data_IF_001857122067
#
_entry.id   IF_001857122067
#
_cell.length_a   1.000
_cell.length_b   1.000
_cell.length_c   1.000
_cell.angle_alpha   90.00
_cell.angle_beta   90.00
_cell.angle_gamma   90.00
#
_symmetry.space_group_name_H-M   'P 1'
#
loop_
_entity.id
_entity.type
_entity.pdbx_description
1 polymer ?
#
# COMPACT_ATOMS: atom_id res chain seq x y z
N UNK A 1 -75.94 -8.65 -13.16
CA UNK A 1 -75.21 -8.60 -11.80
C UNK A 1 -73.96 -9.88 -12.57
N UNK A 2 -72.96 -9.03 -12.84
CA UNK A 2 -71.61 -9.52 -13.03
C UNK A 2 -70.35 -9.52 -11.58
N UNK A 3 -70.50 -10.88 -11.47
CA UNK A 3 -69.55 -11.05 -9.98
C UNK A 3 -68.02 -10.85 -10.14
N UNK A 4 -67.49 -9.89 -9.41
CA UNK A 4 -66.17 -9.28 -9.55
C UNK A 4 -65.11 -11.11 -8.84
N UNK A 5 -64.61 -11.63 -9.61
CA UNK A 5 -63.65 -12.42 -9.43
C UNK A 5 -62.31 -11.64 -8.59
N UNK A 6 -62.53 -11.85 -6.94
CA UNK A 6 -61.04 -11.38 -6.44
C UNK A 6 -59.95 -12.41 -6.71
N UNK A 7 -59.01 -11.84 -7.31
CA UNK A 7 -57.40 -12.24 -7.08
C UNK A 7 -56.96 -12.97 -6.01
N UNK A 8 -55.97 -13.48 -5.53
CA UNK A 8 -55.90 -14.34 -4.35
C UNK A 8 -54.57 -13.56 -3.94
N UNK A 9 -54.57 -13.02 -2.39
CA UNK A 9 -52.83 -12.33 -2.26
C UNK A 9 -52.19 -13.46 -1.74
N UNK A 10 -50.52 -12.73 -1.76
CA UNK A 10 -49.61 -13.69 -1.50
C UNK A 10 -49.11 -14.67 -0.76
N UNK A 11 -50.00 -14.42 0.53
CA UNK A 11 -49.97 -15.46 1.78
C UNK A 11 -51.14 -16.58 1.30
N UNK A 12 -52.22 -16.52 0.57
CA UNK A 12 -52.60 -17.88 -0.05
C UNK A 12 -52.36 -18.87 -0.83
N UNK A 13 -51.45 -18.12 -1.84
CA UNK A 13 -50.43 -18.49 -3.06
C UNK A 13 -49.37 -19.97 -1.88
N UNK A 14 -49.01 -19.40 -0.87
CA UNK A 14 -47.93 -20.26 -0.05
C UNK A 14 -48.83 -21.48 0.47
N UNK A 15 -49.71 -21.49 0.56
CA UNK A 15 -50.88 -22.46 1.90
C UNK A 15 -50.78 -23.91 0.63
N UNK A 16 -50.68 -23.26 -0.62
CA UNK A 16 -51.57 -24.52 -1.70
C UNK A 16 -50.05 -25.06 -2.30
N UNK A 17 -49.02 -25.04 -2.14
CA UNK A 17 -47.81 -26.25 -2.22
C UNK A 17 -47.50 -26.78 -1.12
N UNK A 18 -48.30 -27.05 0.15
CA UNK A 18 -47.63 -27.90 0.83
C UNK A 18 -48.64 -29.09 1.12
N UNK A 19 -48.68 -30.00 -0.15
CA UNK A 19 -49.82 -31.43 0.60
C UNK A 19 -49.80 -31.84 -1.46
N UNK A 20 -48.04 -32.27 -1.55
CA UNK A 20 -48.13 -33.96 -2.33
C UNK A 20 -46.61 -33.80 -2.36
N UNK A 21 -46.59 -35.23 -2.03
CA UNK A 21 -45.06 -35.85 -2.22
C UNK A 21 -43.87 -35.52 -1.40
N UNK A 22 -44.01 -36.67 -0.25
CA UNK A 22 -43.18 -37.33 0.04
C UNK A 22 -42.10 -38.57 -1.20
N UNK A 23 -41.15 -37.68 -1.35
CA UNK A 23 -40.25 -38.69 -2.12
C UNK A 23 -38.78 -38.64 -1.76
N UNK A 24 -38.36 -39.46 -0.90
CA UNK A 24 -37.14 -39.01 -0.58
C UNK A 24 -36.21 -39.43 -1.14
N UNK A 25 -35.84 -38.09 -1.72
CA UNK A 25 -34.17 -38.05 -2.46
C UNK A 25 -33.72 -37.20 -1.33
N UNK A 26 -32.72 -39.06 -1.22
CA UNK A 26 -31.11 -38.35 -0.54
C UNK A 26 -30.59 -37.57 -1.40
N UNK A 27 -30.45 -35.97 -1.13
CA UNK A 27 -29.57 -35.15 -1.56
C UNK A 27 -28.53 -34.89 -0.77
N UNK A 28 -27.93 -35.92 -1.02
CA UNK A 28 -26.21 -35.69 -0.61
C UNK A 28 -25.66 -34.08 -0.46
N UNK A 29 -25.72 -33.60 0.61
CA UNK A 29 -25.52 -32.40 0.40
C UNK A 29 -23.90 -32.17 0.21
N UNK A 30 -23.38 -32.32 -0.49
CA UNK A 30 -21.91 -31.92 -0.38
C UNK A 30 -21.79 -30.83 0.15
N UNK A 31 -21.00 -30.74 1.72
CA UNK A 31 -20.72 -29.57 2.18
C UNK A 31 -19.38 -29.16 1.38
N UNK A 32 -19.85 -27.91 0.19
CA UNK A 32 -18.21 -27.16 -0.03
C UNK A 32 -17.88 -26.52 1.11
N UNK A 33 -17.44 -27.05 1.90
CA UNK A 33 -16.18 -26.56 2.38
C UNK A 33 -15.24 -26.33 1.63
N UNK A 34 -14.69 -24.88 1.99
CA UNK A 34 -13.46 -24.47 0.79
C UNK A 34 -12.63 -25.89 1.27
N UNK A 35 -11.59 -25.82 0.26
CA UNK A 35 -10.38 -26.89 1.09
C UNK A 35 -9.93 -25.98 1.90
N UNK A 36 -9.35 -26.55 3.16
CA UNK A 36 -8.97 -25.78 3.97
C UNK A 36 -7.27 -25.60 3.84
N UNK A 37 -7.36 -24.54 3.41
CA UNK A 37 -6.16 -23.44 2.85
C UNK A 37 -5.20 -23.72 4.08
N UNK A 38 -4.17 -23.70 3.13
CA UNK A 38 -2.74 -23.93 4.18
C UNK A 38 -2.32 -22.28 4.74
N UNK A 39 -1.52 -22.32 6.29
CA UNK A 39 -1.58 -21.46 6.92
C UNK A 39 -0.57 -20.48 6.42
N UNK A 40 -0.14 -20.49 5.53
CA UNK A 40 1.04 -19.68 4.50
C UNK A 40 0.32 -19.42 3.38
N UNK A 41 -0.97 -19.57 2.93
CA UNK A 41 -1.82 -19.19 2.15
C UNK A 41 -2.72 -17.75 2.45
N UNK A 42 -2.99 -17.27 1.19
CA UNK A 42 -4.43 -15.85 1.23
C UNK A 42 -5.56 -17.09 1.64
N UNK A 43 -5.50 -16.17 3.10
CA UNK A 43 -6.96 -16.90 4.08
C UNK A 43 -7.96 -15.87 3.05
N UNK A 44 -8.03 -14.51 3.32
CA UNK A 44 -9.00 -13.49 2.90
C UNK A 44 -9.12 -12.61 1.67
N UNK A 45 -10.16 -12.51 0.60
CA UNK A 45 -9.84 -11.54 -0.57
C UNK A 45 -10.98 -10.54 -0.19
N UNK A 46 -10.47 -9.05 -0.24
CA UNK A 46 -11.24 -7.99 0.21
C UNK A 46 -11.85 -7.49 -1.39
N UNK A 47 -12.85 -6.83 -1.27
CA UNK A 47 -13.37 -5.86 -2.38
C UNK A 47 -12.36 -4.67 -2.17
N UNK A 48 -12.04 -4.33 -3.12
CA UNK A 48 -11.22 -3.11 -3.49
C UNK A 48 -12.31 -1.90 -4.07
N UNK A 49 -12.75 -1.17 -2.77
CA UNK A 49 -13.92 -0.36 -2.97
C UNK A 49 -14.38 -0.29 -4.21
N UNK A 50 -15.02 0.88 -5.06
CA UNK A 50 -16.09 0.96 -6.16
C UNK A 50 -15.51 0.44 -7.29
N UNK A 51 -14.05 -0.29 -7.60
CA UNK A 51 -13.63 -1.36 -8.57
C UNK A 51 -14.42 -2.96 -8.73
N UNK A 52 -15.03 -3.14 -7.54
CA UNK A 52 -15.36 -4.03 -7.33
C UNK A 52 -14.54 -5.55 -7.28
N UNK A 53 -13.05 -4.81 -7.70
CA UNK A 53 -12.18 -6.22 -7.78
C UNK A 53 -12.09 -6.97 -6.64
N UNK A 54 -11.82 -8.14 -6.43
CA UNK A 54 -11.63 -9.13 -5.37
C UNK A 54 -9.95 -8.84 -4.84
N UNK A 55 -9.03 -8.67 -3.63
CA UNK A 55 -7.75 -8.95 -3.75
C UNK A 55 -7.54 -9.57 -2.54
N UNK A 56 -6.05 -9.94 -2.74
CA UNK A 56 -5.52 -10.85 -1.17
C UNK A 56 -5.43 -9.74 -0.72
N UNK A 57 -5.61 -9.50 0.49
CA UNK A 57 -5.48 -8.74 1.53
C UNK A 57 -4.15 -8.53 2.46
N UNK A 58 -3.25 -9.37 1.86
CA UNK A 58 -1.78 -9.01 1.64
C UNK A 58 -1.24 -9.20 0.44
N UNK A 59 -0.70 -8.72 -0.13
CA UNK A 59 -0.87 -8.73 -2.28
C UNK A 59 0.94 -7.99 -1.79
N UNK A 60 1.26 -8.66 -3.25
CA UNK A 60 3.00 -8.69 -3.80
C UNK A 60 3.27 -6.70 -3.75
N UNK A 61 3.88 -6.49 -3.28
CA UNK A 61 5.08 -5.41 -3.70
C UNK A 61 6.43 -5.85 -4.66
N UNK A 62 6.59 -5.51 -5.90
CA UNK A 62 7.71 -5.93 -6.72
C UNK A 62 8.96 -4.72 -6.71
N UNK A 63 8.72 -3.33 -5.93
CA UNK A 63 10.14 -2.94 -5.90
C UNK A 63 11.33 -2.93 -6.23
N UNK A 64 11.57 -4.21 -4.95
CA UNK A 64 13.22 -5.03 -5.46
C UNK A 64 13.01 -6.03 -5.97
N UNK A 65 12.29 -6.60 -7.34
CA UNK A 65 11.85 -7.45 -8.19
C UNK A 65 13.08 -7.32 -9.16
N UNK A 66 14.27 -8.06 -9.05
CA UNK A 66 14.85 -8.35 -10.35
C UNK A 66 14.71 -9.18 -11.23
N UNK A 67 15.60 -9.25 -12.23
CA UNK A 67 15.33 -10.66 -13.49
C UNK A 67 16.24 -11.46 -13.35
N UNK A 68 15.15 -13.00 -13.10
CA UNK A 68 15.64 -13.81 -12.65
C UNK A 68 15.14 -14.28 -11.46
N UNK A 69 14.07 -13.81 -10.76
CA UNK A 69 13.29 -13.68 -9.58
C UNK A 69 11.68 -13.94 -10.21
N UNK A 70 11.47 -14.59 -11.45
CA UNK A 70 10.16 -15.26 -11.82
C UNK A 70 9.61 -16.18 -10.92
N UNK A 71 10.86 -17.35 -10.22
CA UNK A 71 10.08 -18.19 -9.50
C UNK A 71 9.24 -17.43 -8.13
N UNK A 72 9.67 -16.10 -7.64
CA UNK A 72 9.18 -15.79 -6.20
C UNK A 72 7.90 -15.32 -6.62
N UNK A 73 7.27 -14.97 -7.51
CA UNK A 73 6.19 -14.21 -8.55
C UNK A 73 5.36 -15.29 -8.11
N UNK A 74 5.38 -16.46 -9.02
CA UNK A 74 4.90 -17.51 -8.92
C UNK A 74 4.51 -18.42 -7.64
N UNK A 75 5.80 -18.02 -6.74
CA UNK A 75 5.56 -18.97 -5.67
C UNK A 75 4.15 -17.95 -4.47
N UNK A 76 3.98 -16.30 -4.76
CA UNK A 76 3.49 -15.53 -4.59
C UNK A 76 1.88 -16.07 -5.28
N UNK A 77 1.93 -16.13 -6.63
CA UNK A 77 0.55 -16.90 -7.32
C UNK A 77 0.24 -18.30 -6.79
N UNK A 78 0.79 -19.21 -6.42
CA UNK A 78 0.71 -20.17 -6.18
C UNK A 78 0.00 -20.57 -4.48
N UNK A 79 0.52 -19.50 -4.05
CA UNK A 79 0.11 -19.06 -2.17
C UNK A 79 -1.62 -18.14 -2.45
N UNK A 80 -1.86 -17.75 -3.58
CA UNK A 80 -3.24 -17.42 -4.16
C UNK A 80 -3.06 -15.90 -3.99
N UNK A 81 -2.04 -15.07 -3.88
CA UNK A 81 -2.13 -13.79 -3.78
C UNK A 81 -1.91 -13.19 -5.23
N UNK A 82 -3.18 -12.79 -5.82
CA UNK A 82 -3.84 -12.01 -6.57
C UNK A 82 -3.60 -10.92 -7.25
N UNK A 83 -2.85 -9.83 -6.48
CA UNK A 83 -2.37 -8.24 -6.71
C UNK A 83 -1.16 -7.80 -7.01
N UNK A 84 -1.16 -7.33 -7.78
CA UNK A 84 1.09 -7.34 -7.74
C UNK A 84 1.08 -6.28 -8.43
N UNK A 85 1.55 -5.18 -7.45
CA UNK A 85 2.24 -3.67 -7.57
C UNK A 85 3.20 -3.69 -8.08
N UNK A 86 3.46 -2.60 -8.80
CA UNK A 86 4.22 -1.93 -9.58
C UNK A 86 4.49 -0.52 -9.96
N UNK A 87 5.37 -0.12 -10.58
CA UNK A 87 5.82 0.89 -11.13
C UNK A 87 6.80 1.06 -12.23
N UNK A 88 6.63 1.97 -13.41
CA UNK A 88 7.62 2.11 -14.67
C UNK A 88 9.09 2.41 -14.01
N UNK A 89 9.35 3.17 -12.75
CA UNK A 89 10.89 2.80 -12.50
C UNK A 89 11.08 2.08 -11.60
N UNK A 90 10.43 1.05 -10.87
CA UNK A 90 11.12 0.07 -10.60
C UNK A 90 12.04 -0.85 -10.68
N UNK A 91 13.19 -0.61 -10.08
CA UNK A 91 14.48 -1.73 -10.81
C UNK A 91 14.70 -1.08 -12.17
N UNK A 92 14.34 0.21 -12.40
CA UNK A 92 15.11 0.45 -13.69
C UNK A 92 14.02 -0.21 -15.04
N UNK A 93 12.45 -0.49 -14.45
CA UNK A 93 11.70 -1.11 -15.62
C UNK A 93 11.80 -2.76 -15.29
N UNK A 94 12.99 -3.25 -14.66
CA UNK A 94 12.80 -4.79 -14.27
C UNK A 94 11.56 -5.63 -13.89
N UNK A 95 11.01 -4.98 -12.85
CA UNK A 95 9.98 -5.11 -12.24
C UNK A 95 8.94 -5.38 -13.44
N UNK A 96 8.40 -4.77 -13.89
CA UNK A 96 7.91 -4.62 -15.11
C UNK A 96 7.93 -6.10 -15.94
N UNK A 97 9.27 -6.23 -16.33
CA UNK A 97 9.63 -7.37 -17.33
C UNK A 97 9.55 -8.94 -16.68
N UNK A 98 9.54 -8.65 -15.68
CA UNK A 98 9.07 -10.00 -14.69
C UNK A 98 8.50 -10.52 -14.57
N UNK A 99 7.28 -9.30 -14.06
CA UNK A 99 5.25 -9.41 -13.60
C UNK A 99 5.31 -10.09 -15.24
N UNK A 100 5.68 -9.53 -16.32
CA UNK A 100 4.93 -8.96 -17.52
C UNK A 100 5.70 -11.06 -18.24
N UNK A 101 6.87 -11.22 -17.87
CA UNK A 101 7.12 -13.15 -18.14
C UNK A 101 6.28 -13.85 -17.03
N UNK A 102 5.43 -13.87 -16.27
CA UNK A 102 5.01 -14.63 -15.43
C UNK A 102 3.76 -14.27 -16.06
N UNK A 103 3.04 -13.47 -15.97
CA UNK A 103 1.53 -13.27 -16.08
C UNK A 103 1.05 -13.38 -17.81
N UNK A 104 1.88 -13.73 -18.60
CA UNK A 104 1.45 -14.53 -20.24
C UNK A 104 0.62 -15.93 -20.00
N UNK A 105 -0.36 -15.91 -20.70
CA UNK A 105 -1.44 -16.65 -20.81
C UNK A 105 -2.10 -16.60 -19.51
N UNK A 106 -2.06 -15.93 -18.18
CA UNK A 106 -2.66 -15.32 -17.28
C UNK A 106 -3.39 -14.39 -16.49
N UNK A 107 -3.12 -13.62 -17.92
CA UNK A 107 -3.50 -11.92 -17.26
C UNK A 107 -4.73 -11.35 -16.45
N UNK A 108 -5.54 -12.52 -16.79
CA UNK A 108 -7.06 -11.94 -16.51
C UNK A 108 -7.14 -12.58 -15.31
N UNK A 109 -5.77 -13.49 -13.95
CA UNK A 109 -6.35 -14.20 -13.11
C UNK A 109 -5.66 -13.20 -12.18
N UNK A 110 -4.42 -11.75 -12.42
CA UNK A 110 -4.18 -11.39 -11.91
C UNK A 110 -4.99 -9.72 -12.06
N UNK A 111 -5.07 -8.81 -10.58
CA UNK A 111 -5.12 -7.49 -10.53
C UNK A 111 -3.41 -6.79 -10.49
N UNK A 112 -3.31 -6.12 -11.72
CA UNK A 112 -1.79 -5.71 -11.77
C UNK A 112 -2.06 -4.18 -11.72
N UNK A 113 -0.95 -3.51 -11.35
CA UNK A 113 -0.97 -2.10 -10.61
C UNK A 113 0.32 -1.75 -11.39
N UNK A 114 0.30 -0.66 -11.76
CA UNK A 114 1.52 0.17 -12.13
C UNK A 114 1.27 1.31 -12.35
N UNK A 115 2.69 2.38 -11.69
CA UNK A 115 2.70 3.93 -11.69
C UNK A 115 3.40 4.49 -12.38
N UNK A 116 3.15 5.75 -12.95
CA UNK A 116 4.07 6.89 -13.01
C UNK A 116 4.51 7.91 -12.28
N UNK A 117 5.66 8.32 -12.27
CA UNK A 117 6.26 9.38 -11.60
C UNK A 117 6.11 10.40 -12.69
N UNK A 118 5.65 11.60 -12.45
CA UNK A 118 5.55 12.92 -13.15
C UNK A 118 6.17 14.28 -12.35
N UNK A 119 5.72 15.30 -13.04
CA UNK A 119 5.75 16.40 -12.14
C UNK A 119 4.35 17.37 -13.04
N UNK A 120 3.91 18.46 -12.20
CA UNK A 120 3.05 18.91 -12.26
C UNK A 120 2.66 19.77 -13.74
N UNK A 121 4.12 19.30 -14.59
CA UNK A 121 4.46 20.21 -15.83
C UNK A 121 4.24 19.27 -16.56
N UNK A 122 4.53 17.93 -16.82
CA UNK A 122 4.28 16.87 -17.46
C UNK A 122 3.31 16.56 -18.45
N UNK A 123 3.33 16.23 -20.13
CA UNK A 123 2.44 16.68 -20.62
C UNK A 123 1.58 15.20 -21.10
N UNK A 124 0.21 14.89 -21.49
CA UNK A 124 -0.98 13.98 -21.40
C UNK A 124 -0.04 12.57 -22.11
N UNK A 125 1.06 13.55 -23.28
CA UNK A 125 1.88 13.00 -24.16
C UNK A 125 3.16 11.93 -23.68
N UNK A 126 3.71 12.50 -22.65
CA UNK A 126 4.63 11.55 -21.94
C UNK A 126 4.21 10.89 -21.08
N UNK A 127 3.10 10.62 -20.02
CA UNK A 127 2.47 10.04 -19.87
C UNK A 127 1.73 8.68 -20.28
N UNK A 128 1.27 9.19 -21.62
CA UNK A 128 0.84 8.14 -22.38
C UNK A 128 2.06 6.93 -22.74
N UNK A 129 3.37 7.75 -23.31
CA UNK A 129 4.43 7.05 -23.78
C UNK A 129 5.02 6.04 -22.34
N UNK A 130 5.39 6.63 -21.28
CA UNK A 130 5.63 5.96 -20.09
C UNK A 130 4.63 4.62 -19.78
N UNK A 131 3.24 4.83 -19.61
CA UNK A 131 2.25 4.13 -19.91
C UNK A 131 2.62 2.84 -21.00
N UNK A 132 2.30 3.04 -22.34
CA UNK A 132 2.71 2.45 -23.05
C UNK A 132 4.50 1.59 -23.27
N UNK A 133 4.75 2.24 -22.96
CA UNK A 133 6.58 1.08 -22.20
C UNK A 133 6.22 0.25 -21.13
N UNK A 134 5.58 0.49 -19.87
CA UNK A 134 4.89 -0.67 -19.45
C UNK A 134 4.46 -1.78 -19.40
N UNK A 135 3.44 -0.92 -20.52
CA UNK A 135 2.26 -2.26 -21.15
C UNK A 135 3.22 -3.29 -21.90
N UNK A 136 4.38 -2.85 -22.78
CA UNK A 136 5.13 -3.24 -23.39
C UNK A 136 6.40 -4.38 -22.10
N UNK A 137 6.73 -3.77 -21.34
CA UNK A 137 7.36 -4.88 -20.38
C UNK A 137 6.67 -5.70 -19.90
N UNK A 138 5.16 -5.41 -19.40
CA UNK A 138 4.55 -5.92 -18.98
C UNK A 138 3.83 -7.44 -19.49
N UNK A 139 4.12 -6.95 -20.79
CA UNK A 139 3.55 -7.93 -22.61
C UNK A 139 1.85 -7.94 -22.00
N UNK A 140 1.42 -6.92 -21.87
CA UNK A 140 -0.03 -7.01 -21.73
C UNK A 140 -0.51 -5.45 -22.38
N UNK A 141 -2.03 -5.76 -22.87
CA UNK A 141 -2.92 -4.83 -23.31
C UNK A 141 -3.22 -3.69 -22.46
N UNK A 142 -3.10 -4.31 -21.18
CA UNK A 142 -3.81 -3.26 -19.95
C UNK A 142 -3.27 -3.28 -18.77
N UNK A 143 -3.68 -2.61 -17.63
CA UNK A 143 -3.37 -2.92 -16.21
C UNK A 143 -4.73 -2.55 -15.62
N UNK A 144 -4.77 -2.60 -14.22
CA UNK A 144 -6.05 -2.70 -13.82
C UNK A 144 -6.38 -1.75 -13.09
N UNK A 145 -5.06 -1.04 -12.40
CA UNK A 145 -5.04 0.19 -11.75
C UNK A 145 -4.04 1.32 -12.48
N UNK A 146 -4.17 2.59 -12.71
CA UNK A 146 -2.80 3.19 -13.10
C UNK A 146 -2.77 4.25 -11.83
N UNK A 147 -2.00 4.77 -11.59
CA UNK A 147 -1.42 5.39 -10.11
C UNK A 147 -0.61 6.23 -10.65
N UNK A 148 -0.98 7.87 -10.12
CA UNK A 148 -0.43 9.18 -9.95
C UNK A 148 1.05 8.15 -8.68
N UNK A 149 2.47 8.25 -9.16
CA UNK A 149 3.13 8.35 -8.44
C UNK A 149 3.17 8.68 -6.95
N UNK A 150 3.74 8.50 -5.73
CA UNK A 150 4.61 9.22 -4.82
C UNK A 150 3.90 11.00 -4.94
N UNK A 151 2.73 10.95 -5.10
CA UNK A 151 2.09 12.54 -5.09
C UNK A 151 2.29 12.88 -3.86
N UNK A 152 2.82 14.15 -3.81
CA UNK A 152 3.27 15.20 -2.50
C UNK A 152 3.13 16.89 -2.91
N UNK A 153 2.70 16.89 -4.38
CA UNK A 153 2.51 18.06 -4.92
C UNK A 153 0.89 18.21 -5.36
N UNK A 154 -0.23 19.06 -4.43
CA UNK A 154 -1.34 19.32 -5.23
C UNK A 154 -1.58 19.90 -6.85
N UNK A 155 -0.12 20.31 -7.14
CA UNK A 155 -0.13 20.78 -8.35
C UNK A 155 -0.41 20.02 -9.48
N UNK A 156 0.06 18.66 -9.02
CA UNK A 156 0.47 17.77 -10.22
C UNK A 156 -1.49 16.68 -10.09
N UNK A 157 -1.97 17.01 -9.53
CA UNK A 157 -3.44 16.41 -9.51
C UNK A 157 -4.68 17.58 -9.75
N UNK A 158 -4.11 18.62 -9.77
CA UNK A 158 -4.88 19.92 -10.54
C UNK A 158 -4.18 20.23 -12.24
N UNK A 159 -3.40 19.51 -12.42
CA UNK A 159 -2.65 19.28 -13.97
C UNK A 159 -4.34 18.76 -15.06
N UNK A 160 -4.66 19.72 -15.88
CA UNK A 160 -5.57 19.28 -16.68
C UNK A 160 -4.77 17.95 -17.64
N UNK A 161 -3.15 18.40 -17.84
CA UNK A 161 -2.53 16.67 -18.60
C UNK A 161 -2.83 15.42 -17.88
N UNK A 162 -2.68 15.70 -16.52
CA UNK A 162 -3.09 14.36 -16.07
C UNK A 162 -4.44 13.69 -16.08
N UNK A 163 -5.98 14.45 -16.35
CA UNK A 163 -7.05 13.84 -16.37
C UNK A 163 -7.19 13.79 -17.53
N UNK A 164 -6.75 14.51 -18.40
CA UNK A 164 -6.81 14.20 -20.04
C UNK A 164 -5.88 13.18 -20.43
N UNK A 165 -4.98 12.90 -19.95
CA UNK A 165 -4.13 11.52 -19.86
C UNK A 165 -5.31 9.70 -19.42
N UNK A 166 -5.72 10.29 -17.98
CA UNK A 166 -6.16 9.42 -17.37
C UNK A 166 -7.44 9.05 -18.70
N UNK A 167 -8.16 9.85 -19.15
CA UNK A 167 -9.65 9.63 -19.67
C UNK A 167 -9.28 8.55 -20.94
N UNK A 168 -7.88 9.85 -21.62
CA UNK A 168 -8.02 8.57 -22.91
C UNK A 168 -7.47 7.48 -22.48
N UNK A 169 -6.51 7.35 -21.71
CA UNK A 169 -6.00 5.67 -21.57
C UNK A 169 -7.04 4.64 -21.01
N UNK A 170 -8.06 5.36 -20.07
CA UNK A 170 -9.33 4.39 -20.03
C UNK A 170 -10.04 4.09 -21.62
N UNK A 171 -10.62 5.48 -22.24
CA UNK A 171 -10.78 5.15 -23.50
C UNK A 171 -10.39 4.26 -24.44
N UNK A 172 -8.74 4.11 -24.49
CA UNK A 172 -8.16 2.87 -24.68
C UNK A 172 -8.12 2.01 -24.90
N UNK A 173 -8.56 1.31 -23.36
CA UNK A 173 -8.66 0.23 -22.70
C UNK A 173 -7.55 0.28 -21.78
N UNK A 174 -6.75 1.08 -22.42
CA UNK A 174 -5.27 0.98 -21.69
C UNK A 174 -5.22 1.17 -19.81
N UNK A 175 -6.00 1.29 -19.46
CA UNK A 175 -6.55 1.13 -18.24
C UNK A 175 -7.58 0.80 -17.64
N UNK A 176 -8.48 0.28 -16.61
CA UNK A 176 -9.66 0.48 -15.95
C UNK A 176 -9.84 1.25 -14.92
N UNK A 177 -9.01 1.55 -14.07
CA UNK A 177 -8.79 2.27 -13.03
C UNK A 177 -7.86 3.40 -12.69
N UNK A 178 -8.36 4.33 -12.03
CA UNK A 178 -6.73 5.32 -11.95
C UNK A 178 -7.09 5.13 -10.16
N UNK A 179 -5.61 5.50 -9.97
CA UNK A 179 -5.52 5.75 -8.32
C UNK A 179 -4.63 6.89 -8.20
N UNK A 180 -3.99 7.11 -7.11
CA UNK A 180 -3.03 7.98 -6.70
C UNK A 180 -2.39 7.24 -5.74
N UNK A 181 -0.69 6.90 -5.64
CA UNK A 181 -0.03 6.81 -4.19
C UNK A 181 1.01 7.79 -3.87
N UNK A 182 1.27 7.51 -2.46
CA UNK A 182 2.43 8.50 -1.56
C UNK A 182 2.00 8.44 -0.47
N UNK A 183 3.14 9.36 0.58
CA UNK A 183 3.92 9.00 1.41
C UNK A 183 4.51 9.91 2.63
N UNK A 184 4.82 11.24 1.47
CA UNK A 184 5.66 12.32 2.38
C UNK A 184 4.84 13.40 2.86
N UNK A 185 5.54 14.57 3.33
CA UNK A 185 4.57 15.50 4.27
C UNK A 185 3.26 15.71 3.50
N UNK A 186 2.63 16.40 2.50
CA UNK A 186 1.63 16.95 2.00
C UNK A 186 0.77 15.69 1.52
N UNK A 187 0.98 14.53 1.61
CA UNK A 187 -0.16 13.32 1.37
C UNK A 187 -1.20 13.65 2.01
N UNK A 188 -1.75 13.77 2.80
CA UNK A 188 -2.90 14.07 3.73
C UNK A 188 -3.90 15.58 2.93
N UNK A 189 -3.06 16.41 2.04
CA UNK A 189 -3.66 17.39 1.58
C UNK A 189 -3.96 17.13 0.45
N UNK A 190 -2.16 16.20 -0.18
CA UNK A 190 -3.20 15.52 -1.82
C UNK A 190 -4.38 14.93 -1.99
N UNK A 191 -4.24 14.09 -0.77
CA UNK A 191 -5.38 12.93 -0.62
C UNK A 191 -6.70 13.50 -0.16
N UNK A 192 -7.16 14.91 0.25
CA UNK A 192 -8.51 15.09 0.68
C UNK A 192 -9.18 15.89 -0.81
N UNK A 193 -7.96 16.52 -1.77
CA UNK A 193 -8.30 16.96 -2.84
C UNK A 193 -8.63 16.07 -3.78
N UNK A 194 -8.46 14.74 -3.55
CA UNK A 194 -8.40 13.77 -5.03
C UNK A 194 -9.64 13.25 -4.63
N UNK A 195 -9.95 13.00 -3.18
CA UNK A 195 -11.61 12.54 -2.49
C UNK A 195 -12.31 13.29 -2.36
N UNK A 196 -12.35 14.97 -2.80
CA UNK A 196 -13.04 15.88 -2.55
C UNK A 196 -13.57 16.19 -4.05
N UNK A 197 -12.30 15.91 -5.23
CA UNK A 197 -12.96 16.05 -6.55
C UNK A 197 -13.17 14.74 -7.41
N UNK A 198 -13.42 13.61 -6.51
CA UNK A 198 -13.50 12.59 -7.05
C UNK A 198 -12.57 12.03 -8.16
N UNK A 199 -11.28 12.47 -7.96
CA UNK A 199 -10.11 11.94 -8.82
C UNK A 199 -10.02 10.81 -9.08
N UNK A 200 -10.09 9.93 -8.06
CA UNK A 200 -9.32 8.31 -7.97
C UNK A 200 -10.55 7.30 -7.53
N UNK A 201 -9.75 5.78 -7.71
CA UNK A 201 -10.63 5.04 -7.62
C UNK A 201 -9.86 4.06 -6.50
N UNK A 202 -8.94 4.44 -6.12
CA UNK A 202 -7.90 3.53 -5.35
C UNK A 202 -6.65 4.51 -4.86
N UNK A 203 -6.76 4.77 -4.17
CA UNK A 203 -5.28 5.40 -2.99
C UNK A 203 -4.15 4.03 -2.53
N UNK A 204 -3.00 4.20 -2.69
CA UNK A 204 -2.25 3.32 -1.62
C UNK A 204 -0.91 4.27 -1.01
N UNK A 205 -1.25 4.09 0.01
CA UNK A 205 -0.79 4.97 1.02
C UNK A 205 0.43 4.30 2.33
N UNK A 206 1.24 5.35 2.37
CA UNK A 206 1.82 4.37 3.64
C UNK A 206 1.17 4.71 5.26
N UNK A 207 0.77 3.20 5.59
CA UNK A 207 0.37 3.72 6.97
C UNK A 207 0.91 2.51 7.76
N UNK A 208 1.38 2.69 9.09
CA UNK A 208 1.78 1.81 9.89
C UNK A 208 1.69 2.47 11.39
N UNK A 209 1.59 1.23 12.36
CA UNK A 209 1.04 1.06 13.88
C UNK A 209 2.01 2.43 14.74
N UNK A 210 2.89 3.10 14.02
CA UNK A 210 3.43 4.43 14.64
C UNK A 210 2.31 5.59 14.28
N UNK A 211 1.58 5.46 13.26
CA UNK A 211 1.10 6.64 12.78
C UNK A 211 -0.62 7.00 13.42
N UNK A 212 -0.73 5.61 14.82
CA UNK A 212 -2.07 5.76 15.59
C UNK A 212 -1.89 6.57 16.41
N UNK A 213 -2.66 7.45 16.90
CA UNK A 213 -2.62 8.12 18.01
C UNK A 213 -2.92 7.67 19.22
N UNK A 214 -3.86 6.80 19.47
CA UNK A 214 -3.99 5.98 20.31
C UNK A 214 -3.37 4.96 20.65
N UNK A 215 -2.69 4.20 19.55
CA UNK A 215 -1.24 3.05 19.46
C UNK A 215 -0.65 3.92 20.67
N UNK A 216 0.22 5.46 19.76
CA UNK A 216 1.26 6.30 20.67
C UNK A 216 0.78 6.70 22.18
N UNK A 217 -0.43 7.14 22.23
CA UNK A 217 -0.73 7.71 23.65
C UNK A 217 -0.75 6.07 24.90
N UNK A 218 -0.93 5.32 24.21
CA UNK A 218 -1.08 3.80 25.01
C UNK A 218 0.54 3.68 25.42
N UNK A 219 1.21 3.77 24.69
CA UNK A 219 2.68 3.73 25.02
C UNK A 219 3.43 5.04 25.84
N UNK A 220 2.68 5.96 25.52
CA UNK A 220 3.31 7.09 26.13
C UNK A 220 2.88 8.05 27.64
N UNK A 221 1.82 7.10 28.39
CA UNK A 221 1.31 7.28 29.99
C UNK A 221 2.48 8.18 30.35
N UNK A 222 3.81 7.79 30.23
CA UNK A 222 4.75 8.45 30.90
C UNK A 222 5.91 9.51 30.19
N UNK A 223 5.67 10.09 28.83
CA UNK A 223 6.33 10.89 28.33
C UNK A 223 5.32 11.62 27.61
N UNK A 224 5.26 12.82 26.97
CA UNK A 224 4.32 13.92 26.53
C UNK A 224 5.04 14.06 24.61
N UNK A 225 5.05 12.28 24.20
CA UNK A 225 5.37 12.32 22.52
C UNK A 225 3.96 12.05 21.86
N UNK A 226 3.58 13.40 21.64
CA UNK A 226 1.75 13.97 20.99
C UNK A 226 2.42 13.06 19.28
N UNK A 227 1.97 11.95 18.60
CA UNK A 227 1.93 12.13 17.47
C UNK A 227 1.37 12.71 16.72
N UNK A 228 2.00 13.72 15.64
CA UNK A 228 1.05 14.95 15.07
C UNK A 228 0.50 14.71 13.62
N UNK A 229 0.31 13.24 13.60
CA UNK A 229 -0.53 12.88 12.46
C UNK A 229 -1.95 12.47 12.49
N UNK A 230 -3.18 13.16 13.15
CA UNK A 230 -4.25 12.47 13.78
C UNK A 230 -4.99 12.19 12.17
N UNK A 231 -4.67 13.37 10.95
CA UNK A 231 -5.36 13.14 10.06
C UNK A 231 -5.34 12.07 8.80
N UNK A 232 -4.10 11.49 8.79
CA UNK A 232 -4.26 10.18 8.10
C UNK A 232 -5.30 9.27 8.09
N UNK A 233 -5.97 8.87 9.43
CA UNK A 233 -6.46 8.02 9.69
C UNK A 233 -8.16 8.27 9.23
N UNK A 234 -8.43 9.75 9.67
CA UNK A 234 -9.34 10.32 8.79
C UNK A 234 -9.84 10.56 7.51
N UNK A 235 -8.75 10.42 6.97
CA UNK A 235 -8.75 10.95 5.31
C UNK A 235 -9.10 9.14 4.77
N UNK A 236 -8.36 8.05 5.49
CA UNK A 236 -9.16 6.41 5.09
C UNK A 236 -9.89 6.30 5.68
N UNK A 237 -10.81 7.03 6.34
CA UNK A 237 -12.06 6.91 7.03
C UNK A 237 -12.68 7.48 5.54
N UNK A 238 -12.86 8.61 5.26
CA UNK A 238 -13.39 9.15 3.95
C UNK A 238 -13.01 8.30 2.85
N UNK A 239 -12.09 7.82 2.39
CA UNK A 239 -11.89 7.31 1.57
C UNK A 239 -12.72 6.20 1.27
N UNK A 240 -12.81 5.49 2.19
CA UNK A 240 -14.16 3.99 2.95
C UNK A 240 -15.10 4.87 2.56
N UNK A 241 -15.66 5.95 3.09
CA UNK A 241 -17.16 6.49 3.12
C UNK A 241 -17.52 6.62 1.60
N UNK A 242 -16.63 7.34 0.72
CA UNK A 242 -16.70 7.26 -0.51
C UNK A 242 -16.45 6.08 -1.69
N UNK A 243 -16.31 5.03 -1.01
CA UNK A 243 -16.20 3.62 -2.00
C UNK A 243 -15.08 3.50 -2.52
N UNK A 244 -14.01 4.34 -2.50
CA UNK A 244 -12.61 4.86 -2.67
C UNK A 244 -11.54 3.68 -2.06
N UNK A 245 -11.15 2.58 -2.95
CA UNK A 245 -10.43 1.69 -3.04
C UNK A 245 -8.91 1.89 -1.89
N UNK A 246 -8.90 1.70 -0.83
CA UNK A 246 -7.67 1.42 0.14
C UNK A 246 -6.81 0.35 0.18
N UNK A 247 -5.44 0.54 -0.49
CA UNK A 247 -4.23 -0.19 -0.44
C UNK A 247 -3.06 0.77 0.69
N UNK A 248 -2.49 -0.40 1.68
CA UNK A 248 -1.51 0.44 2.79
C UNK A 248 -0.23 0.19 2.60
N UNK A 249 1.01 0.90 2.35
CA UNK A 249 2.24 0.15 2.17
C UNK A 249 2.88 0.90 3.33
N UNK A 250 4.16 0.23 2.91
CA UNK A 250 5.45 0.89 4.52
C UNK A 250 4.93 0.22 5.95
N UNK A 251 4.17 -0.89 5.86
CA UNK A 251 3.81 -1.38 6.89
C UNK A 251 4.72 -2.06 8.20
N UNK A 252 5.87 -2.18 7.97
CA UNK A 252 6.68 -2.73 8.61
C UNK A 252 7.42 -1.18 9.48
N UNK A 253 6.76 -0.23 9.08
CA UNK A 253 7.77 0.88 9.56
C UNK A 253 9.54 0.76 9.26
N UNK A 254 10.10 0.16 8.44
CA UNK A 254 11.65 0.28 8.41
C UNK A 254 12.22 -0.77 9.14
N UNK A 255 11.50 -1.79 8.97
CA UNK A 255 11.59 -3.31 9.94
C UNK A 255 12.78 -3.84 10.31
N UNK A 256 14.01 -3.54 9.83
CA UNK A 256 15.23 -3.89 9.66
C UNK A 256 15.96 -3.20 10.60
N UNK A 257 16.02 -2.09 11.39
CA UNK A 257 16.53 -1.40 11.48
C UNK A 257 17.11 -2.41 13.17
N UNK A 258 16.53 -2.90 13.30
CA UNK A 258 16.64 -4.06 14.68
C UNK A 258 16.30 -5.56 14.49
N UNK A 259 17.19 -6.46 14.63
CA UNK A 259 16.80 -7.95 15.04
C UNK A 259 15.66 -7.87 15.93
N UNK A 260 13.98 -8.09 15.30
CA UNK A 260 13.10 -8.88 16.21
C UNK A 260 12.74 -9.77 16.91
N UNK A 261 13.44 -10.82 15.90
CA UNK A 261 13.60 -12.30 16.63
C UNK A 261 13.64 -12.62 17.84
N UNK A 262 14.61 -11.91 18.69
CA UNK A 262 15.02 -11.90 19.88
C UNK A 262 13.64 -12.05 21.12
N UNK A 263 12.32 -10.97 20.39
CA UNK A 263 11.40 -10.62 20.95
C UNK A 263 10.46 -11.55 20.45
N UNK A 264 10.08 -12.34 19.59
CA UNK A 264 9.21 -12.67 18.41
C UNK A 264 8.92 -14.54 19.34
N UNK A 265 7.99 -14.34 19.71
CA UNK A 265 6.66 -15.67 19.99
C UNK A 265 6.67 -16.55 19.08
N UNK A 266 6.24 -18.01 19.88
CA UNK A 266 5.67 -18.96 18.82
C UNK A 266 4.43 -19.12 18.26
N UNK A 267 4.44 -18.60 16.45
CA UNK A 267 3.33 -18.50 16.00
C UNK A 267 3.21 -16.85 16.32
N UNK A 268 4.09 -15.73 16.43
CA UNK A 268 3.77 -14.68 15.88
C UNK A 268 5.49 -13.76 15.47
N UNK A 269 5.43 -13.20 14.35
CA UNK A 269 6.95 -12.91 13.82
C UNK A 269 6.03 -11.08 14.13
N UNK A 270 7.40 -10.39 13.86
CA UNK A 270 6.96 -8.90 13.77
C UNK A 270 6.53 -8.21 12.29
N UNK A 271 6.75 -9.05 11.62
CA UNK A 271 5.96 -8.60 10.29
C UNK A 271 4.16 -8.81 10.22
N UNK A 272 4.39 -10.29 10.77
CA UNK A 272 2.93 -10.80 11.03
C UNK A 272 1.97 -9.33 11.80
N UNK A 273 2.93 -9.82 13.25
CA UNK A 273 2.01 -8.52 14.06
C UNK A 273 1.35 -7.27 13.86
N UNK A 274 3.06 -6.31 13.00
CA UNK A 274 2.50 -5.31 12.12
C UNK A 274 1.17 -5.44 10.66
N UNK A 275 1.13 -6.98 10.14
CA UNK A 275 0.15 -6.57 9.19
C UNK A 275 -1.56 -7.30 9.86
N UNK A 276 -1.49 -7.73 10.63
CA UNK A 276 -2.51 -7.96 11.55
C UNK A 276 -3.22 -6.67 12.34
N UNK A 277 -2.22 -6.03 13.26
CA UNK A 277 -2.14 -4.28 13.28
C UNK A 277 -3.11 -3.20 12.01
N UNK A 278 -2.35 -3.29 10.92
CA UNK A 278 -3.08 -3.11 9.65
C UNK A 278 -4.30 -3.16 9.19
N UNK A 279 -4.34 -4.60 9.25
CA UNK A 279 -5.49 -5.31 9.25
C UNK A 279 -6.80 -5.15 9.79
N UNK A 280 -6.64 -5.01 10.96
CA UNK A 280 -7.81 -4.55 12.47
C UNK A 280 -8.21 -3.27 11.46
N UNK A 281 -7.78 -2.64 10.75
CA UNK A 281 -8.13 -1.34 10.62
C UNK A 281 -9.47 -1.37 9.30
N UNK A 282 -10.57 -1.27 9.51
CA UNK A 282 -11.84 -1.57 8.57
C UNK A 282 -11.98 -0.50 7.19
N UNK A 283 -11.14 0.56 7.98
CA UNK A 283 -11.26 1.50 6.45
C UNK A 283 -9.91 1.13 5.45
N UNK A 284 -9.44 0.23 5.51
CA UNK A 284 -7.91 -0.64 4.75
C UNK A 284 -8.33 -1.81 4.02
N UNK A 285 -8.58 -2.09 3.07
CA UNK A 285 -9.17 -2.97 1.72
C UNK A 285 -7.86 -4.30 1.99
N UNK A 286 -6.76 -3.61 1.76
CA UNK A 286 -5.57 -4.30 1.75
C UNK A 286 -4.09 -3.52 2.31
N UNK A 287 -3.11 -4.39 2.23
CA UNK A 287 -1.96 -3.92 2.20
C UNK A 287 -0.83 -4.74 1.14
N UNK A 288 0.17 -3.75 0.59
CA UNK A 288 1.22 -4.43 -0.61
C UNK A 288 2.64 -4.35 0.47
N UNK A 289 3.37 -5.53 -0.22
CA UNK A 289 4.69 -5.48 0.90
C UNK A 289 5.55 -5.79 -0.34
N UNK A 290 6.77 -5.03 0.07
CA UNK A 290 7.75 -5.59 -0.80
C UNK A 290 7.96 -7.42 -0.48
N UNK A 291 8.24 -8.02 -1.52
CA UNK A 291 8.20 -9.54 -1.11
C UNK A 291 9.69 -10.06 -2.13
N UNK A 292 10.45 -10.36 -1.92
CA UNK A 292 11.85 -10.68 -1.85
C UNK A 292 12.41 -12.48 -2.40
N UNK A 293 11.62 -12.88 -1.36
CA UNK A 293 11.78 -14.49 -1.09
C UNK A 293 10.51 -15.48 -1.10
N UNK A 294 10.63 -16.40 -1.31
CA UNK A 294 9.85 -17.40 -0.81
C UNK A 294 9.47 -17.64 0.65
N UNK A 295 10.34 -17.84 1.59
CA UNK A 295 10.11 -17.35 3.21
C UNK A 295 9.60 -16.69 3.30
N UNK A 296 9.61 -15.03 2.66
CA UNK A 296 9.01 -14.01 3.32
C UNK A 296 7.78 -14.21 2.62
N UNK A 297 7.25 -14.58 1.52
CA UNK A 297 6.08 -14.60 1.08
C UNK A 297 5.23 -16.06 2.37
N UNK A 298 5.85 -16.82 2.38
CA UNK A 298 5.01 -18.03 3.48
C UNK A 298 5.08 -17.02 4.66
N UNK A 299 6.14 -16.04 5.28
CA UNK A 299 6.27 -15.71 6.85
C UNK A 299 5.17 -14.74 7.09
N UNK A 300 4.80 -13.61 5.98
CA UNK A 300 3.51 -12.90 5.48
C UNK A 300 2.10 -13.08 5.70
N UNK A 301 1.61 -14.49 4.90
CA UNK A 301 0.27 -14.90 4.59
C UNK A 301 -0.19 -15.43 5.54
N UNK A 302 0.82 -16.25 6.92
CA UNK A 302 0.53 -15.92 7.98
C UNK A 302 -0.31 -15.30 9.00
N UNK A 303 -0.47 -13.64 8.59
CA UNK A 303 -1.33 -12.67 8.89
C UNK A 303 -2.65 -12.60 8.16
N UNK A 304 -2.53 -13.45 6.88
CA UNK A 304 -3.60 -13.20 6.09
C UNK A 304 -4.94 -13.67 7.05
N UNK A 305 -5.98 -12.70 6.99
CA UNK A 305 -7.40 -13.39 7.01
C UNK A 305 -7.48 -12.93 8.55
N UNK A 306 -6.46 -12.29 8.95
CA UNK A 306 -6.24 -11.54 10.37
C UNK A 306 -7.02 -10.31 10.70
N UNK A 307 -8.14 -10.21 11.23
CA UNK A 307 -8.67 -8.57 11.94
C UNK A 307 -8.30 -8.39 12.85
N UNK A 308 -7.95 -9.08 13.80
CA UNK A 308 -7.63 -8.84 15.30
C UNK A 308 -6.44 -8.93 15.40
N UNK A 309 -5.71 -8.28 16.64
CA UNK A 309 -4.34 -8.12 17.24
C UNK A 309 -4.16 -9.87 17.82
N UNK A 310 -3.13 -10.24 17.52
CA UNK A 310 -3.01 -11.79 18.60
C UNK A 310 -2.32 -11.34 20.04
N UNK A 311 -2.25 -12.42 20.97
CA UNK A 311 -1.96 -12.44 22.03
C UNK A 311 0.04 -12.04 22.02
N UNK A 312 0.01 -10.99 22.30
CA UNK A 312 1.56 -10.57 22.22
C UNK A 312 1.98 -9.45 21.15
N UNK A 313 1.19 -9.58 19.99
CA UNK A 313 1.20 -8.53 18.92
C UNK A 313 1.79 -7.01 19.81
N UNK A 314 0.91 -6.63 19.82
CA UNK A 314 1.22 -5.28 21.12
C UNK A 314 1.77 -4.87 21.63
N UNK A 315 2.53 -6.02 22.23
CA UNK A 315 3.82 -5.67 22.93
C UNK A 315 4.97 -5.62 22.00
N UNK A 316 5.15 -6.63 21.21
CA UNK A 316 5.69 -6.99 20.37
C UNK A 316 5.92 -5.68 19.54
N UNK A 317 5.06 -5.04 18.66
CA UNK A 317 5.14 -3.33 18.64
C UNK A 317 5.62 -2.28 19.51
N UNK A 318 5.13 -2.37 20.31
CA UNK A 318 5.49 -1.38 21.29
C UNK A 318 7.08 -1.28 21.74
N UNK A 319 8.25 -2.34 21.51
CA UNK A 319 8.90 -2.88 21.64
C UNK A 319 9.96 -2.06 20.53
N UNK A 320 9.45 -2.65 19.37
CA UNK A 320 10.27 -1.86 18.64
C UNK A 320 9.97 -0.32 18.15
N UNK A 321 8.73 0.20 18.38
CA UNK A 321 8.50 1.79 18.62
C UNK A 321 9.51 1.99 19.53
N UNK A 322 9.74 1.60 20.92
CA UNK A 322 10.19 2.08 21.68
C UNK A 322 11.81 2.17 21.42
N UNK A 323 12.70 0.68 20.42
CA UNK A 323 13.75 0.67 20.01
C UNK A 323 13.83 1.79 18.97
N UNK A 324 13.37 2.47 18.32
CA UNK A 324 13.42 3.09 16.83
C UNK A 324 13.02 4.35 16.60
N UNK A 325 12.29 4.75 17.48
CA UNK A 325 11.32 5.88 17.65
C UNK A 325 11.65 6.66 17.35
N UNK A 326 13.14 7.12 17.95
CA UNK A 326 14.27 8.24 17.22
C UNK A 326 14.90 8.24 16.12
N UNK A 327 14.94 7.13 15.48
CA UNK A 327 16.11 6.71 14.05
C UNK A 327 15.19 6.67 12.82
N UNK A 328 13.41 6.56 12.81
CA UNK A 328 12.84 6.50 12.05
C UNK A 328 12.47 8.26 11.70
N UNK A 329 12.24 8.55 10.34
CA UNK A 329 11.14 9.77 10.18
C UNK A 329 9.61 9.46 9.78
N UNK A 330 8.58 9.74 10.05
CA UNK A 330 7.40 9.37 9.83
C UNK A 330 7.20 9.81 8.41
N UNK A 331 6.26 9.42 7.99
CA UNK A 331 5.56 9.05 6.92
C UNK A 331 4.09 10.09 7.00
N UNK A 332 4.06 10.51 5.86
CA UNK A 332 3.12 12.14 6.00
C UNK A 332 3.49 13.24 7.26
N UNK A 333 4.27 13.52 7.52
CA UNK A 333 5.12 14.18 8.69
C UNK A 333 6.16 15.33 7.82
N UNK A 334 5.94 16.55 8.16
CA UNK A 334 6.57 17.88 7.48
C UNK A 334 6.98 18.79 8.51
N UNK A 335 6.88 18.32 9.49
CA UNK A 335 7.38 19.11 11.13
C UNK A 335 8.43 19.80 10.65
N UNK A 336 9.45 19.27 10.05
CA UNK A 336 11.00 20.09 9.70
C UNK A 336 10.91 20.58 8.61
N UNK A 337 10.10 20.42 7.74
CA UNK A 337 9.65 20.85 6.48
C UNK A 337 9.79 23.00 6.17
N UNK A 338 10.37 23.53 5.66
CA UNK A 338 10.54 24.87 5.92
C UNK A 338 11.40 25.76 7.16
N UNK A 339 11.77 24.50 8.11
CA UNK A 339 13.19 25.05 8.90
C UNK A 339 14.75 24.52 8.53
N UNK A 340 14.60 24.19 7.55
CA UNK A 340 16.00 24.12 6.49
C UNK A 340 16.18 25.21 6.23
N UNK A 341 17.31 26.00 5.88
CA UNK A 341 17.38 27.52 5.09
C UNK A 341 17.95 27.33 3.61
N UNK A 342 17.92 25.92 3.22
CA UNK A 342 18.69 25.03 2.24
C UNK A 342 17.28 24.76 1.49
N UNK A 343 16.21 24.32 1.91
CA UNK A 343 15.33 23.67 1.19
C UNK A 343 15.47 22.24 1.02
N UNK A 344 16.41 21.41 1.65
CA UNK A 344 16.85 19.99 2.01
C UNK A 344 15.19 19.29 1.81
N UNK A 345 15.02 18.56 1.20
CA UNK A 345 13.78 17.17 1.11
C UNK A 345 14.69 16.16 2.14
N UNK A 346 14.70 16.90 3.69
CA UNK A 346 15.18 15.77 5.09
C UNK A 346 14.10 14.24 4.52
N UNK A 347 12.69 14.34 4.90
CA UNK A 347 12.34 13.39 4.57
C UNK A 347 12.94 12.02 3.67
N UNK A 348 12.80 12.55 2.36
CA UNK A 348 13.60 11.89 0.98
C UNK A 348 14.43 11.61 1.21
N UNK A 349 15.80 12.14 1.90
CA UNK A 349 17.68 11.86 1.93
C UNK A 349 17.04 10.63 3.48
N UNK A 350 16.58 10.97 4.15
CA UNK A 350 16.44 9.70 5.30
C UNK A 350 15.30 9.05 4.86
N UNK A 351 14.42 8.52 4.04
CA UNK A 351 14.12 7.61 3.10
C UNK A 351 15.44 6.94 2.33
N UNK A 352 15.96 7.44 1.67
CA UNK A 352 17.15 6.68 0.83
C UNK A 352 17.69 5.96 1.42
N UNK A 353 18.38 6.82 2.71
CA UNK A 353 19.33 6.03 3.67
C UNK A 353 18.99 4.80 4.43
N UNK A 354 17.34 4.53 4.50
CA UNK A 354 16.91 3.77 4.83
C UNK A 354 16.99 2.81 3.92
N UNK A 355 16.53 2.40 2.74
CA UNK A 355 17.40 1.53 1.70
C UNK A 355 18.80 1.00 1.51
N UNK A 356 19.48 2.44 2.03
CA UNK A 356 21.24 1.49 1.77
C UNK A 356 21.68 0.35 3.46
N UNK A 357 20.92 1.37 4.19
CA UNK A 357 21.46 0.66 5.57
C UNK A 357 20.94 -0.32 6.35
N UNK A 358 19.04 -0.30 5.84
CA UNK A 358 18.14 -1.18 6.56
C UNK A 358 17.89 -2.15 5.57
N UNK A 359 17.96 -2.32 4.31
CA UNK A 359 17.43 -3.19 3.24
C UNK A 359 18.87 -3.70 2.72
N UNK A 360 19.90 -2.67 3.06
CA UNK A 360 21.32 -3.28 2.05
C UNK A 360 21.28 -2.80 0.71
N UNK A 361 20.72 -2.47 0.44
CA UNK A 361 19.62 -1.98 -1.09
C UNK A 361 20.38 -0.75 -1.51
N UNK A 362 22.21 -0.67 -1.60
CA UNK A 362 22.43 0.68 -1.92
C UNK A 362 21.76 0.70 -3.39
N UNK A 363 21.98 -0.03 -4.24
CA UNK A 363 21.00 0.56 -5.37
C UNK A 363 20.10 1.46 -6.10
N UNK A 364 19.32 0.67 -4.86
CA UNK A 364 18.14 1.36 -5.12
C UNK A 364 18.38 2.76 -4.06
N UNK A 365 19.23 2.69 -3.18
CA UNK A 365 19.01 3.63 -2.53
C UNK A 365 19.55 4.76 -2.98
N UNK A 366 20.69 4.60 -4.08
CA UNK A 366 21.26 5.57 -5.31
C UNK A 366 20.31 6.26 -6.22
N UNK A 367 19.93 4.92 -6.99
CA UNK A 367 18.58 5.36 -7.92
C UNK A 367 17.72 6.33 -7.02
N UNK A 368 16.90 6.02 -6.07
CA UNK A 368 15.95 6.84 -5.57
C UNK A 368 16.68 7.96 -4.60
N UNK A 369 17.47 8.16 -3.88
CA UNK A 369 18.84 9.58 -4.02
C UNK A 369 18.46 10.46 -5.41
N UNK A 370 18.94 10.23 -6.10
CA UNK A 370 19.53 10.61 -7.67
C UNK A 370 18.36 11.61 -7.65
N UNK A 371 16.71 11.61 -7.29
CA UNK A 371 15.96 11.84 -8.08
C UNK A 371 15.10 13.03 -7.11
N UNK A 372 15.94 12.96 -5.81
CA UNK A 372 15.49 14.43 -4.88
C UNK A 372 16.26 15.57 -5.58
N UNK A 373 15.19 16.66 -5.76
CA UNK A 373 15.10 17.92 -6.17
C UNK A 373 16.53 18.61 -5.53
N UNK A 374 16.29 18.96 -3.74
CA UNK A 374 17.12 19.12 -3.32
C UNK A 374 17.52 18.36 -2.31
N UNK A 375 18.61 17.70 -2.64
CA UNK A 375 19.20 17.06 -1.68
C UNK A 375 20.17 17.32 -0.73
N UNK A 376 21.10 16.54 0.18
CA UNK A 376 21.78 17.39 1.45
C UNK A 376 23.03 17.21 1.21
N UNK A 377 23.01 17.61 0.16
CA UNK A 377 24.44 18.73 -0.42
C UNK A 377 24.81 20.03 0.95
N UNK A 378 23.76 20.56 0.53
CA UNK A 378 24.25 21.67 1.56
C UNK A 378 24.47 20.95 3.20
N UNK A 379 23.67 20.16 3.59
CA UNK A 379 24.35 19.48 4.80
C UNK A 379 25.58 19.18 5.25
N UNK A 380 26.73 19.22 3.81
CA UNK A 380 28.10 19.06 4.43
C UNK A 380 28.93 20.33 4.79
N UNK A 381 28.23 21.36 4.63
CA UNK A 381 28.90 22.49 5.48
C UNK A 381 27.49 23.58 6.15
N UNK A 382 26.58 22.75 6.73
CA UNK A 382 25.73 23.43 7.58
C UNK A 382 26.37 23.39 9.25
N UNK A 383 26.49 24.29 9.68
CA UNK A 383 26.84 25.03 11.12
C UNK A 383 25.94 24.76 11.86
N UNK A 384 24.64 25.00 11.59
CA UNK A 384 23.04 24.98 12.13
C UNK A 384 22.11 23.96 12.09
N UNK A 385 21.52 23.67 13.65
CA UNK A 385 20.35 22.18 13.28
C UNK A 385 19.58 22.81 13.50
N UNK A 386 18.93 23.79 12.55
CA UNK A 386 17.48 24.03 12.92
C UNK A 386 16.30 23.28 12.29
N UNK A 387 17.02 21.85 11.15
CA UNK A 387 15.96 20.78 10.80
C UNK A 387 15.80 20.31 12.47
N UNK A 388 16.69 19.44 13.19
CA UNK A 388 16.90 19.12 14.59
C UNK A 388 16.08 19.51 15.46
N UNK A 389 15.62 20.64 15.89
CA UNK A 389 15.23 21.66 16.51
C UNK A 389 13.85 21.34 15.94
N UNK A 390 13.52 21.52 15.27
CA UNK A 390 12.01 21.65 14.05
C UNK A 390 11.61 20.07 14.71
N UNK A 391 12.36 18.75 14.29
CA UNK A 391 11.81 17.67 14.56
C UNK A 391 11.01 17.23 16.10
N UNK A 392 10.00 16.94 15.97
CA UNK A 392 8.50 16.62 17.00
C UNK A 392 9.22 14.93 17.38
N UNK A 393 10.16 14.37 16.42
CA UNK A 393 10.15 12.94 17.19
C UNK A 393 11.65 12.99 17.47
N UNK A 394 12.39 13.90 17.88
CA UNK A 394 13.78 14.00 18.41
C UNK A 394 14.96 12.95 17.32
N UNK A 395 14.81 13.35 15.87
CA UNK A 395 15.22 12.60 15.13
C UNK A 395 16.96 13.49 14.95
N UNK A 396 18.03 12.92 14.99
CA UNK A 396 19.38 13.16 15.35
C UNK A 396 19.59 13.76 13.39
N UNK A 397 18.75 14.55 12.78
CA UNK A 397 18.77 15.17 11.47
C UNK A 397 20.36 15.42 10.68
N UNK A 398 20.75 15.82 11.22
CA UNK A 398 22.31 16.67 11.54
C UNK A 398 23.32 15.24 11.09
N UNK A 399 23.00 14.52 11.93
CA UNK A 399 24.12 12.89 11.90
C UNK A 399 24.09 12.36 11.14
N UNK A 400 22.62 12.29 10.41
CA UNK A 400 22.03 11.50 9.14
C UNK A 400 22.00 12.19 7.90
N UNK A 401 21.68 13.26 7.06
CA UNK A 401 21.68 13.36 6.07
C UNK A 401 23.21 13.97 5.74
N UNK A 402 23.96 14.63 6.04
CA UNK A 402 25.41 14.58 5.77
C UNK A 402 26.17 13.12 5.10
N UNK A 403 26.17 12.38 6.27
CA UNK A 403 26.54 10.51 5.92
C UNK A 403 25.78 10.21 4.64
N UNK A 404 24.65 10.37 4.39
CA UNK A 404 23.68 9.84 3.71
C UNK A 404 23.98 10.41 2.13
N UNK A 405 24.20 11.71 2.28
CA UNK A 405 24.55 12.03 1.04
C UNK A 405 25.89 11.52 0.65
N UNK A 406 27.51 11.62 1.66
CA UNK A 406 28.50 10.86 1.59
C UNK A 406 28.57 9.35 0.62
N UNK A 407 27.44 9.13 1.13
CA UNK A 407 27.13 7.29 1.02
C UNK A 407 26.22 7.65 -0.98
N UNK A 408 25.77 7.89 -0.78
CA UNK A 408 24.54 7.81 -2.14
C UNK A 408 25.03 8.73 -3.16
N UNK A 409 25.52 10.09 -3.09
CA UNK A 409 25.19 10.61 -4.12
C UNK A 409 27.05 10.79 -4.98
#
# INVERSE_FOLDING_TARGET
RMSESKQPNRREFLRWTALTGAATSLATHASNTPPNKGPNEVQSYRRLGRTNLQISDISFGSAALRPGQEDVVRHALDRGINYFDSAYGYTRGAAEQVLGNVFQGMRDKVVLVSKVEGKADWSKQQMMSHLDESLTRLKTDYVDVYMAHAVNDINRLKSPEWHEFAELAKKQGKIRFVGMSGHAGYLVNCLDYALDQDMVDVILVAYNFNQDPEFLSRLTRSVNWIAKQPDLPRVLKKAKELDVGTVVMKTLHGARLNDMRPYETQGTTFAQAAFRWVLSNADVDALVITMRDRERIDEYLGASGSHELAFGDLELLQRYAKLNGSSYCRHACNDCSGACPFGVDIADVLRTRMYATDYQDVELARDEYAKIETNASACLNCSGEPCRQACSHGIKIDEFCAPTHRMLA
#
